data_IF_720256757965
#
_entry.id   IF_720256757965
#
_cell.length_a   1.000
_cell.length_b   1.000
_cell.length_c   1.000
_cell.angle_alpha   90.00
_cell.angle_beta   90.00
_cell.angle_gamma   90.00
#
_symmetry.space_group_name_H-M   'P 1'
#
loop_
_entity.id
_entity.type
_entity.pdbx_description
1 polymer ?
#
# COMPACT_ATOMS: atom_id res chain seq x y z
N UNK A 1 15.67 -12.32 -2.58
CA UNK A 1 15.55 -10.26 -1.84
C UNK A 1 13.97 -10.51 -2.06
N UNK A 2 13.50 -9.30 -0.60
CA UNK A 2 12.29 -9.45 -0.50
C UNK A 2 11.21 -8.40 -1.57
N UNK A 3 10.09 -8.95 -2.19
CA UNK A 3 8.92 -8.47 -2.63
C UNK A 3 8.39 -7.40 -1.72
N UNK A 4 8.08 -6.04 -2.75
CA UNK A 4 7.41 -5.10 -1.79
C UNK A 4 6.36 -5.05 -2.11
N UNK A 5 5.56 -6.05 -1.33
CA UNK A 5 3.60 -5.15 -1.32
C UNK A 5 3.08 -4.06 -0.99
N UNK A 6 2.12 -3.65 -0.65
CA UNK A 6 1.53 -2.31 -0.18
C UNK A 6 -0.02 -2.81 0.88
N UNK A 7 -0.10 -1.94 1.89
CA UNK A 7 -1.37 -2.11 2.36
C UNK A 7 -2.74 -1.93 1.56
N UNK A 8 -2.64 -1.46 0.46
CA UNK A 8 -3.78 -1.39 -1.01
C UNK A 8 -4.74 -3.04 -1.27
N UNK A 9 -3.64 -3.69 -0.85
CA UNK A 9 -4.21 -5.17 -1.06
C UNK A 9 -5.48 -5.19 0.10
N UNK A 10 -5.70 -4.69 0.60
CA UNK A 10 -6.77 -4.77 1.46
C UNK A 10 -8.14 -3.76 0.97
N UNK A 11 -8.91 -3.60 1.54
CA UNK A 11 -10.34 -2.64 1.37
C UNK A 11 -11.78 -3.08 1.75
N UNK A 12 -11.91 -4.05 0.68
CA UNK A 12 -13.56 -4.39 0.41
C UNK A 12 -13.79 -5.09 1.61
N UNK A 13 -15.42 -4.74 2.20
CA UNK A 13 -15.74 -5.69 3.36
C UNK A 13 -15.22 -6.09 4.59
N UNK A 14 -13.90 -5.37 4.74
CA UNK A 14 -13.21 -5.40 6.00
C UNK A 14 -14.30 -5.02 7.03
N UNK A 15 -14.27 -6.32 8.16
CA UNK A 15 -15.04 -5.32 9.28
C UNK A 15 -14.11 -5.65 10.47
N UNK A 16 -12.96 -5.84 10.57
CA UNK A 16 -11.97 -6.07 11.24
C UNK A 16 -11.20 -5.24 11.87
N UNK A 17 -11.17 -4.74 13.16
CA UNK A 17 -10.27 -3.51 13.56
C UNK A 17 -8.55 -3.71 13.84
N UNK A 18 -8.25 -4.78 13.49
CA UNK A 18 -7.07 -5.44 13.24
C UNK A 18 -6.59 -6.08 12.24
N UNK A 19 -5.54 -5.60 11.06
CA UNK A 19 -4.86 -6.20 10.78
C UNK A 19 -3.65 -7.26 10.36
N UNK A 20 -3.59 -8.35 10.17
CA UNK A 20 -2.56 -9.40 10.45
C UNK A 20 -2.20 -9.59 9.17
N UNK A 21 -1.53 -11.06 8.89
CA UNK A 21 -1.18 -11.77 7.99
C UNK A 21 -2.18 -12.40 7.61
N UNK A 22 -2.93 -12.65 8.00
CA UNK A 22 -4.30 -13.67 7.93
C UNK A 22 -5.75 -13.13 7.15
N UNK A 23 -5.82 -11.66 7.47
CA UNK A 23 -6.57 -10.89 6.99
C UNK A 23 -6.93 -11.50 5.09
N UNK A 24 -8.20 -11.04 5.45
CA UNK A 24 -8.88 -11.41 3.85
C UNK A 24 -8.51 -10.15 3.02
N UNK A 25 -7.69 -10.52 1.97
CA UNK A 25 -7.49 -9.75 0.63
C UNK A 25 -8.18 -8.96 -0.75
N UNK A 26 -8.65 -7.98 -0.19
CA UNK A 26 -9.95 -7.59 -1.01
C UNK A 26 -9.30 -6.42 -1.29
N UNK A 27 -8.67 -6.30 -2.41
CA UNK A 27 -8.35 -4.62 -2.75
C UNK A 27 -9.34 -4.30 -3.73
N UNK A 28 -9.37 -2.51 -3.38
CA UNK A 28 -10.47 -1.64 -3.88
C UNK A 28 -9.83 -1.26 -5.20
N UNK A 29 -8.64 -1.24 -5.36
CA UNK A 29 -7.83 -0.81 -6.54
C UNK A 29 -6.87 -1.48 -7.37
N UNK A 30 -6.80 -1.45 -8.61
CA UNK A 30 -5.98 -1.82 -9.47
C UNK A 30 -4.78 -2.61 -9.15
N UNK A 31 -3.88 -1.28 -9.00
CA UNK A 31 -2.92 -1.09 -8.19
C UNK A 31 -2.72 -2.32 -6.95
N UNK A 32 -3.24 -2.48 -6.18
CA UNK A 32 -4.06 -3.47 -5.34
C UNK A 32 -3.40 -4.89 -5.30
N UNK A 33 -5.02 -5.13 -6.56
CA UNK A 33 -5.12 -6.27 -6.80
C UNK A 33 -4.05 -6.93 -7.37
N UNK A 34 -2.60 -5.52 -8.23
CA UNK A 34 -1.77 -6.53 -9.06
C UNK A 34 -0.62 -6.82 -7.85
N UNK A 35 -0.60 -6.08 -6.66
CA UNK A 35 0.54 -6.34 -5.36
C UNK A 35 -0.15 -8.15 -4.97
N UNK A 36 -1.49 -8.14 -5.13
CA UNK A 36 -2.36 -9.41 -3.78
C UNK A 36 -1.63 -10.34 -5.09
N UNK A 37 -1.69 -10.11 -6.53
CA UNK A 37 -1.73 -11.05 -7.55
C UNK A 37 -0.40 -12.12 -7.37
N UNK A 38 1.27 -10.85 -7.01
CA UNK A 38 2.58 -10.99 -7.04
C UNK A 38 2.73 -11.90 -5.53
N UNK A 39 1.75 -11.51 -4.48
CA UNK A 39 2.13 -12.36 -3.50
C UNK A 39 1.60 -13.94 -3.56
N UNK A 40 0.67 -14.23 -4.39
CA UNK A 40 -0.01 -15.76 -4.45
C UNK A 40 1.04 -16.50 -5.21
N UNK A 41 1.40 -15.29 -6.65
CA UNK A 41 2.76 -16.04 -7.54
C UNK A 41 3.55 -16.55 -6.72
N UNK A 42 4.48 -15.53 -5.66
CA UNK A 42 5.70 -16.14 -4.71
C UNK A 42 5.15 -17.00 -3.75
N UNK A 43 4.36 -17.59 -3.59
CA UNK A 43 3.47 -18.32 -2.75
C UNK A 43 3.23 -19.76 -3.39
N UNK A 44 3.27 -19.76 -4.46
CA UNK A 44 2.96 -20.65 -5.54
C UNK A 44 4.38 -20.82 -5.81
N UNK A 45 5.26 -20.34 -6.01
CA UNK A 45 6.66 -20.01 -6.58
C UNK A 45 7.49 -21.28 -5.33
N UNK A 46 7.23 -20.61 -3.82
CA UNK A 46 7.83 -20.88 -2.98
C UNK A 46 7.50 -22.28 -2.63
N UNK A 47 6.52 -23.00 -3.39
CA UNK A 47 5.64 -24.47 -2.67
C UNK A 47 6.36 -25.31 -3.86
N UNK A 48 6.21 -24.84 -4.96
CA UNK A 48 6.48 -25.44 -6.06
C UNK A 48 8.02 -25.82 -6.69
N UNK A 49 8.54 -24.79 -6.34
CA UNK A 49 10.16 -24.59 -6.94
C UNK A 49 10.89 -24.47 -5.43
N UNK A 50 10.75 -24.65 -3.94
CA UNK A 50 11.16 -24.44 -2.83
C UNK A 50 11.98 -23.05 -3.08
N UNK A 51 11.75 -21.57 -3.66
CA UNK A 51 12.42 -20.59 -3.77
C UNK A 51 12.01 -19.73 -2.30
N UNK A 52 13.18 -19.35 -1.90
CA UNK A 52 12.93 -18.35 -0.77
C UNK A 52 12.10 -17.09 -1.05
N UNK A 53 10.74 -16.90 -1.11
CA UNK A 53 9.89 -15.74 -1.36
C UNK A 53 9.70 -15.27 -0.12
N UNK A 54 9.95 -14.08 0.22
CA UNK A 54 9.54 -12.84 1.44
C UNK A 54 8.89 -11.88 0.82
N UNK A 55 7.99 -11.13 1.81
CA UNK A 55 7.16 -10.02 1.12
C UNK A 55 6.63 -9.47 2.49
N UNK A 56 6.60 -8.19 2.04
CA UNK A 56 6.52 -6.79 3.07
C UNK A 56 5.42 -6.22 2.62
N UNK A 57 4.35 -5.58 3.21
CA UNK A 57 3.10 -4.53 3.05
C UNK A 57 3.66 -3.63 3.40
N UNK A 58 3.79 -2.34 2.44
CA UNK A 58 4.54 -0.82 2.90
C UNK A 58 3.14 -0.34 2.76
N UNK A 59 2.99 0.31 4.33
CA UNK A 59 1.98 1.56 4.59
C UNK A 59 2.64 2.38 3.80
N UNK A 60 1.43 3.80 3.85
CA UNK A 60 2.17 4.74 3.03
C UNK A 60 3.26 5.64 4.17
N UNK A 61 4.31 5.50 2.98
CA UNK A 61 5.64 5.68 3.58
C UNK A 61 6.00 7.22 3.04
N UNK A 62 6.54 8.08 4.35
CA UNK A 62 6.37 9.36 4.18
C UNK A 62 8.12 9.19 4.19
N UNK A 63 8.59 10.56 4.03
CA UNK A 63 9.85 10.71 3.47
C UNK A 63 10.42 11.86 2.18
N UNK A 64 11.72 12.47 2.95
CA UNK A 64 11.95 13.59 1.97
C UNK A 64 12.39 13.10 0.62
N UNK A 65 12.21 13.55 -0.93
CA UNK A 65 12.19 13.58 -2.19
C UNK A 65 11.15 13.11 -2.79
N UNK A 66 10.07 12.71 -1.96
CA UNK A 66 8.62 12.05 -2.57
C UNK A 66 7.42 13.64 -3.11
N UNK A 67 8.28 13.47 -4.22
CA UNK A 67 7.39 14.68 -5.36
C UNK A 67 6.63 14.39 -6.14
N UNK A 68 6.10 13.58 -6.89
CA UNK A 68 4.97 12.97 -7.55
C UNK A 68 3.87 12.75 -6.85
N UNK A 69 3.12 13.09 -7.20
CA UNK A 69 1.12 12.79 -6.54
C UNK A 69 1.23 11.75 -7.39
N UNK A 70 0.05 10.95 -5.62
CA UNK A 70 -0.10 9.85 -6.16
C UNK A 70 -1.02 9.76 -4.42
N UNK A 71 -1.76 8.60 -4.43
CA UNK A 71 -2.82 8.40 -2.81
C UNK A 71 -1.66 8.67 -1.98
N UNK A 72 -0.70 7.53 -2.29
CA UNK A 72 -0.18 7.32 -1.17
C UNK A 72 0.81 8.88 -0.32
N UNK A 73 0.98 10.06 -1.52
CA UNK A 73 1.29 10.88 -1.11
C UNK A 73 0.92 11.78 -0.66
N UNK A 74 -0.48 11.85 -0.37
CA UNK A 74 -1.46 12.99 -0.21
C UNK A 74 -1.02 13.64 1.28
N UNK A 75 -0.35 12.44 2.39
CA UNK A 75 0.34 13.10 3.55
C UNK A 75 1.63 13.82 3.46
N UNK A 76 2.38 13.86 2.45
CA UNK A 76 3.78 13.91 2.80
C UNK A 76 3.51 15.15 1.85
N UNK A 77 3.03 15.68 1.21
CA UNK A 77 2.30 16.44 0.11
C UNK A 77 2.31 17.74 1.37
N UNK A 78 1.01 17.44 1.97
CA UNK A 78 0.37 18.50 2.96
C UNK A 78 1.64 19.01 3.86
N UNK A 79 2.30 18.14 4.38
CA UNK A 79 3.74 18.73 5.58
C UNK A 79 4.53 19.75 4.65
N UNK A 80 4.65 19.70 3.28
CA UNK A 80 4.98 20.64 2.68
C UNK A 80 4.28 21.38 2.61
N UNK A 81 3.16 21.37 2.14
CA UNK A 81 2.59 23.01 1.82
C UNK A 81 2.01 23.74 3.09
N UNK A 82 2.21 22.83 4.37
CA UNK A 82 1.68 23.80 5.70
C UNK A 82 3.44 24.55 5.45
N UNK A 83 4.29 23.78 5.87
CA UNK A 83 5.66 24.56 5.95
C UNK A 83 5.60 25.33 5.28
N UNK A 84 5.10 26.01 3.76
CA UNK A 84 4.96 26.99 2.85
C UNK A 84 4.01 28.23 3.31
N UNK A 85 2.58 27.87 4.34
CA UNK A 85 1.92 28.54 4.55
C UNK A 85 1.00 28.72 3.84
N UNK A 86 0.64 27.23 2.58
CA UNK A 86 -0.20 27.70 1.45
C UNK A 86 -1.55 26.64 1.75
N UNK A 87 -2.54 27.07 1.25
CA UNK A 87 -3.92 26.23 1.72
C UNK A 87 -3.15 24.78 1.50
N UNK A 88 -4.46 24.15 2.24
CA UNK A 88 -4.82 22.52 2.15
C UNK A 88 -6.28 22.23 1.89
N UNK A 89 -5.75 21.31 0.62
CA UNK A 89 -7.14 20.86 -0.21
C UNK A 89 -6.96 19.29 0.57
N UNK A 90 -8.13 18.79 1.03
CA UNK A 90 -8.57 18.05 1.23
C UNK A 90 -9.26 16.99 0.30
N UNK A 91 -8.58 15.63 0.66
CA UNK A 91 -8.97 15.14 -0.52
C UNK A 91 -10.54 14.32 -0.57
N UNK A 92 -11.56 14.94 0.43
CA UNK A 92 -12.65 14.19 0.56
C UNK A 92 -13.73 15.02 0.36
N UNK A 93 -13.56 16.54 0.02
CA UNK A 93 -14.35 17.61 0.18
C UNK A 93 -14.86 18.09 -1.23
N UNK A 94 -14.82 16.90 -2.41
CA UNK A 94 -15.61 17.08 -3.58
C UNK A 94 -16.60 16.34 -3.49
#
# INVERSE_FOLDING_TARGET
MPFTSSLAVYGADMTEDFIDDNTTQRSLLFYGATKAFTENMGRFDKRKYGIDFRVIRYPSIIGPGMTTPRVAQYNPRRYGTICQGKPIHHMGDA
#
